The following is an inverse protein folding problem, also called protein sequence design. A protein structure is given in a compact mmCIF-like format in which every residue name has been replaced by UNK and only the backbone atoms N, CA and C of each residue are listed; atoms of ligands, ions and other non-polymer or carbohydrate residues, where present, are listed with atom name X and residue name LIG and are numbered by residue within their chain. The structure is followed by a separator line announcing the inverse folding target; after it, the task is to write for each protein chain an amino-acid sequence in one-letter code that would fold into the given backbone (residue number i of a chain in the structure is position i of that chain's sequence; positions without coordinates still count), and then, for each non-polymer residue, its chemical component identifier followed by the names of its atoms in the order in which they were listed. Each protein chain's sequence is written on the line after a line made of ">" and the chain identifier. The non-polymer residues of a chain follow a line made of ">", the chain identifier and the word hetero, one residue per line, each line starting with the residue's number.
data_IF_672418659222
#
_entry.id   IF_672418659222
#
_cell.length_a   1.000
_cell.length_b   1.000
_cell.length_c   1.000
_cell.angle_alpha   90.00
_cell.angle_beta   90.00
_cell.angle_gamma   90.00
#
_symmetry.space_group_name_H-M   'P 1'
#
loop_
_entity.id
_entity.type
_entity.pdbx_description
1 polymer ?
#
# COMPACT_ATOMS: atom_id res chain seq x y z
N UNK A 1 -33.46 7.73 31.41
CA UNK A 1 -32.70 7.07 30.68
C UNK A 1 -33.33 5.73 29.87
N UNK A 2 -33.16 4.95 28.69
CA UNK A 2 -34.34 4.51 28.09
C UNK A 2 -33.98 3.20 28.78
N UNK A 3 -34.59 1.94 29.09
CA UNK A 3 -34.46 0.44 29.45
C UNK A 3 -33.24 0.03 28.73
N UNK A 4 -33.39 0.04 27.10
CA UNK A 4 -32.92 -0.71 26.46
C UNK A 4 -31.14 -0.18 26.75
N UNK A 5 -31.00 1.13 26.98
CA UNK A 5 -29.68 1.47 27.42
C UNK A 5 -29.05 1.42 28.59
N UNK A 6 -29.85 0.71 29.40
CA UNK A 6 -29.61 0.28 31.39
C UNK A 6 -29.26 -1.45 30.59
N UNK A 7 -29.38 -1.92 30.06
CA UNK A 7 -28.87 -3.27 29.58
C UNK A 7 -28.19 -3.43 28.84
N UNK A 8 -27.86 -2.73 27.65
CA UNK A 8 -26.66 -2.23 26.91
C UNK A 8 -25.77 -2.20 27.45
N UNK A 9 -25.49 -1.00 28.51
CA UNK A 9 -24.39 -0.72 29.60
C UNK A 9 -24.34 -1.71 30.41
N UNK A 10 -25.31 -2.58 30.87
CA UNK A 10 -25.02 -3.68 32.00
C UNK A 10 -24.10 -4.63 31.58
N UNK A 11 -24.54 -5.23 30.11
CA UNK A 11 -23.93 -6.51 29.31
C UNK A 11 -22.51 -5.50 29.30
N UNK A 12 -22.28 -4.40 28.16
CA UNK A 12 -20.98 -3.90 27.76
C UNK A 12 -19.71 -3.96 29.22
N UNK A 13 -20.35 -3.34 30.37
CA UNK A 13 -19.59 -3.56 31.51
C UNK A 13 -19.42 -4.94 31.90
N UNK A 14 -20.15 -5.38 31.78
CA UNK A 14 -19.54 -7.02 32.14
C UNK A 14 -18.25 -7.83 31.14
N UNK A 15 -18.45 -7.43 29.84
CA UNK A 15 -17.66 -7.73 28.98
C UNK A 15 -16.16 -7.14 29.39
N UNK A 16 -16.12 -5.81 29.67
CA UNK A 16 -15.29 -4.52 29.93
C UNK A 16 -15.04 -5.30 30.95
N UNK A 17 -15.30 -5.41 32.26
CA UNK A 17 -14.76 -6.44 33.31
C UNK A 17 -14.65 -7.79 33.10
N UNK A 18 -14.48 -8.58 32.45
CA UNK A 18 -14.03 -9.97 32.07
C UNK A 18 -15.43 -10.81 32.54
N UNK A 19 -16.63 -10.37 33.11
CA UNK A 19 -17.61 -11.32 33.70
C UNK A 19 -18.33 -12.05 32.71
N UNK A 20 -17.51 -11.60 31.65
CA UNK A 20 -18.16 -12.27 30.62
C UNK A 20 -16.94 -12.17 29.50
N UNK A 21 -16.79 -13.71 28.75
CA UNK A 21 -14.92 -14.22 28.30
C UNK A 21 -15.37 -13.98 26.93
N UNK A 22 -14.30 -13.99 26.08
CA UNK A 22 -14.02 -13.96 24.74
C UNK A 22 -15.05 -15.34 24.59
N UNK A 23 -16.00 -15.23 23.63
CA UNK A 23 -16.62 -16.73 22.84
C UNK A 23 -17.47 -17.31 23.62
N UNK A 24 -17.84 -16.91 24.98
CA UNK A 24 -18.74 -16.89 25.67
C UNK A 24 -20.19 -16.64 25.02
N UNK A 25 -20.86 -17.26 25.35
CA UNK A 25 -22.69 -17.21 25.14
C UNK A 25 -23.01 -16.72 25.94
N UNK A 26 -23.97 -15.63 25.95
CA UNK A 26 -24.92 -14.49 26.41
C UNK A 26 -26.76 -15.61 26.52
N UNK A 27 -26.86 -15.43 27.52
CA UNK A 27 -28.30 -15.78 28.06
C UNK A 27 -29.35 -15.55 27.20
N UNK A 28 -29.72 -16.28 26.79
CA UNK A 28 -30.83 -16.59 26.09
C UNK A 28 -31.93 -15.33 26.28
N UNK A 29 -32.59 -14.38 25.13
CA UNK A 29 -33.39 -13.41 24.93
C UNK A 29 -34.36 -13.49 25.58
N UNK A 30 -34.53 -14.78 26.25
CA UNK A 30 -35.88 -15.07 26.97
C UNK A 30 -35.43 -15.12 28.24
N UNK A 31 -34.48 -15.47 28.66
CA UNK A 31 -33.34 -15.21 29.81
C UNK A 31 -33.32 -13.64 30.18
N UNK A 32 -32.98 -13.10 29.43
CA UNK A 32 -32.45 -11.36 29.38
C UNK A 32 -34.03 -10.89 29.55
N UNK A 33 -35.36 -11.57 29.18
CA UNK A 33 -36.11 -10.88 28.98
C UNK A 33 -37.02 -10.56 30.97
N UNK A 34 -36.37 -11.99 31.34
CA UNK A 34 -36.93 -12.52 32.59
C UNK A 34 -35.91 -11.12 33.54
N UNK A 35 -34.87 -11.63 33.34
CA UNK A 35 -33.69 -11.12 34.58
C UNK A 35 -33.39 -9.44 34.55
N UNK A 36 -33.94 -8.65 33.02
CA UNK A 36 -34.42 -7.37 33.15
C UNK A 36 -35.89 -7.04 33.64
N UNK A 37 -37.03 -7.68 33.35
CA UNK A 37 -38.49 -7.44 33.65
C UNK A 37 -38.52 -6.45 32.01
N UNK A 38 -38.23 -6.98 30.84
CA UNK A 38 -38.66 -6.08 29.84
C UNK A 38 -38.91 -7.01 28.96
N UNK A 39 -39.40 -6.36 27.73
CA UNK A 39 -39.85 -6.77 26.61
C UNK A 39 -38.80 -7.60 25.84
N UNK A 40 -38.94 -8.56 24.59
CA UNK A 40 -38.44 -9.33 23.82
C UNK A 40 -37.66 -8.18 22.90
N UNK A 41 -38.36 -7.33 22.40
CA UNK A 41 -38.22 -6.27 21.61
C UNK A 41 -37.41 -5.23 22.27
N UNK A 42 -37.44 -5.19 23.48
CA UNK A 42 -36.36 -4.10 24.39
C UNK A 42 -34.92 -4.40 24.46
N UNK A 43 -34.60 -6.15 24.39
CA UNK A 43 -33.38 -7.34 24.56
C UNK A 43 -33.12 -7.15 23.53
N UNK A 44 -33.42 -7.34 22.00
CA UNK A 44 -33.31 -6.76 20.52
C UNK A 44 -33.07 -5.57 20.53
N UNK A 45 -33.03 -4.55 20.39
CA UNK A 45 -33.00 -3.27 20.38
C UNK A 45 -31.68 -3.02 21.18
N UNK A 46 -31.07 -3.31 22.39
CA UNK A 46 -29.86 -3.84 23.40
C UNK A 46 -29.16 -5.07 22.33
N UNK A 47 -28.96 -5.68 22.30
CA UNK A 47 -28.31 -7.05 21.50
C UNK A 47 -28.19 -6.10 19.89
N UNK A 48 -28.97 -6.11 19.28
CA UNK A 48 -28.50 -4.94 17.75
C UNK A 48 -27.43 -3.97 18.36
N UNK A 49 -27.55 -3.10 19.69
CA UNK A 49 -26.45 -1.97 19.76
C UNK A 49 -25.43 -2.37 20.02
N UNK A 50 -25.41 -3.81 20.95
CA UNK A 50 -23.96 -4.37 20.84
C UNK A 50 -23.29 -5.17 20.16
N UNK A 51 -24.74 -5.59 19.16
CA UNK A 51 -23.75 -6.31 17.83
C UNK A 51 -23.27 -4.90 16.69
N UNK A 52 -23.62 -3.96 16.68
CA UNK A 52 -23.43 -2.89 16.22
C UNK A 52 -22.19 -2.69 16.50
N UNK A 53 -21.96 -2.03 17.75
CA UNK A 53 -20.31 -2.27 18.67
C UNK A 53 -19.79 -3.09 18.47
N UNK A 54 -19.87 -4.15 17.95
CA UNK A 54 -19.18 -5.90 17.92
C UNK A 54 -18.60 -6.29 18.57
N UNK A 55 -19.11 -5.76 20.14
CA UNK A 55 -18.87 -6.48 21.30
C UNK A 55 -19.91 -7.97 21.68
N UNK A 56 -20.55 -8.21 20.68
CA UNK A 56 -21.25 -9.56 20.22
C UNK A 56 -21.29 -10.00 19.29
N UNK A 57 -22.24 -11.34 18.82
CA UNK A 57 -22.42 -11.78 17.18
C UNK A 57 -23.11 -12.80 17.33
N UNK A 58 -24.25 -12.36 16.69
CA UNK A 58 -25.59 -13.85 16.51
C UNK A 58 -24.87 -14.94 16.18
N UNK A 59 -25.17 -15.77 16.23
CA UNK A 59 -25.38 -17.48 15.44
C UNK A 59 -27.37 -17.73 15.07
N UNK A 60 -26.93 -17.76 13.84
CA UNK A 60 -28.44 -18.02 13.82
C UNK A 60 -28.84 -19.56 14.65
N UNK A 61 -30.12 -19.77 14.94
CA UNK A 61 -30.01 -20.72 15.79
C UNK A 61 -29.94 -21.11 17.09
N UNK A 62 -28.58 -20.25 17.00
CA UNK A 62 -27.88 -20.41 18.33
C UNK A 62 -27.75 -19.71 19.67
N UNK A 63 -27.76 -18.05 19.28
CA UNK A 63 -27.87 -17.78 20.19
C UNK A 63 -27.09 -16.37 19.93
N UNK A 64 -26.68 -14.97 21.22
CA UNK A 64 -25.29 -14.19 20.75
C UNK A 64 -24.00 -14.70 21.56
N UNK A 65 -22.64 -14.06 21.22
CA UNK A 65 -22.15 -14.54 21.49
C UNK A 65 -20.71 -13.17 21.68
N UNK A 66 -19.98 -13.27 22.85
CA UNK A 66 -19.18 -12.12 22.93
C UNK A 66 -18.00 -12.67 21.71
N UNK A 67 -17.67 -11.07 21.19
CA UNK A 67 -16.70 -11.26 19.96
C UNK A 67 -15.28 -11.30 21.15
N UNK A 68 -14.59 -12.33 20.26
CA UNK A 68 -13.03 -12.49 21.11
C UNK A 68 -12.22 -10.67 20.35
N UNK A 69 -11.84 -10.06 21.72
CA UNK A 69 -11.60 -8.95 21.00
C UNK A 69 -10.10 -9.42 21.82
N UNK A 70 -9.58 -10.88 21.78
CA UNK A 70 -7.88 -11.01 21.98
C UNK A 70 -7.49 -11.34 20.65
N UNK A 71 -7.22 -10.12 19.61
CA UNK A 71 -6.50 -10.16 18.71
C UNK A 71 -4.99 -10.37 20.21
N UNK A 72 -4.17 -10.43 19.03
CA UNK A 72 -3.02 -10.31 20.18
C UNK A 72 -2.54 -9.04 20.38
N UNK A 73 -2.74 -8.08 21.56
CA UNK A 73 -2.17 -6.81 21.51
C UNK A 73 -1.02 -7.09 21.03
N UNK A 74 -0.10 -6.80 19.73
CA UNK A 74 1.23 -6.50 19.87
C UNK A 74 1.48 -5.70 20.98
N UNK A 75 1.89 -5.43 21.69
CA UNK A 75 1.90 -3.88 22.25
C UNK A 75 2.35 -2.94 21.91
N UNK A 76 1.22 -2.03 22.81
CA UNK A 76 0.97 -0.70 22.10
C UNK A 76 2.26 -0.31 22.26
N UNK A 77 2.22 -0.09 20.60
CA UNK A 77 3.64 0.63 20.27
C UNK A 77 3.81 1.88 20.89
N UNK A 78 2.97 3.06 21.61
CA UNK A 78 2.74 3.61 21.84
C UNK A 78 3.94 4.22 22.18
N UNK A 79 4.85 4.07 22.55
CA UNK A 79 5.93 4.05 23.10
C UNK A 79 7.42 4.48 22.09
N UNK A 80 6.76 3.98 20.61
CA UNK A 80 7.93 3.64 19.63
C UNK A 80 7.70 4.78 18.54
N UNK A 81 8.80 5.57 18.19
CA UNK A 81 8.13 6.42 16.73
C UNK A 81 9.18 5.47 15.55
N UNK A 82 7.88 4.79 14.79
CA UNK A 82 7.70 4.08 13.91
C UNK A 82 7.67 5.08 12.76
N UNK A 83 9.69 4.78 12.33
CA UNK A 83 9.49 5.13 10.32
C UNK A 83 10.38 4.22 10.11
N UNK A 84 10.04 2.97 10.23
CA UNK A 84 10.45 1.75 9.36
C UNK A 84 9.10 1.31 8.49
N UNK A 85 7.77 0.97 9.17
CA UNK A 85 6.71 0.49 9.01
C UNK A 85 6.06 1.25 7.44
N UNK A 86 5.75 0.88 6.75
CA UNK A 86 4.67 1.35 5.24
C UNK A 86 3.80 0.77 4.75
N UNK A 87 3.00 0.42 6.51
CA UNK A 87 1.35 0.62 6.04
C UNK A 87 0.47 1.21 6.71
N UNK A 88 -0.83 1.64 5.72
CA UNK A 88 -1.93 2.41 6.41
C UNK A 88 -2.22 2.29 8.28
N UNK A 89 -2.44 3.39 9.12
CA UNK A 89 -2.84 3.10 10.42
C UNK A 89 -4.77 2.86 10.53
N UNK A 90 -4.46 1.43 10.81
CA UNK A 90 -5.61 0.67 10.71
C UNK A 90 -6.68 1.70 11.60
N UNK A 91 -6.41 2.67 12.36
CA UNK A 91 -7.58 3.29 12.82
C UNK A 91 -7.83 4.26 11.93
N UNK A 92 -7.34 4.80 10.91
CA UNK A 92 -7.81 5.72 9.90
C UNK A 92 -8.83 5.15 8.63
N UNK A 93 -8.73 3.92 8.81
CA UNK A 93 -9.20 3.14 7.74
C UNK A 93 -11.20 2.95 8.05
N UNK A 94 -12.12 3.37 7.22
CA UNK A 94 -13.63 3.45 7.44
C UNK A 94 -13.48 1.87 7.64
N UNK A 95 -13.72 1.47 8.21
CA UNK A 95 -14.06 -0.18 8.29
C UNK A 95 -15.34 -0.83 8.26
N UNK A 96 -16.26 0.05 8.94
CA UNK A 96 -17.63 0.12 8.80
C UNK A 96 -17.86 -0.14 7.52
N UNK A 97 -17.71 1.16 6.68
CA UNK A 97 -18.19 1.77 5.12
C UNK A 97 -17.69 0.48 4.35
N UNK A 98 -16.69 -0.20 4.65
CA UNK A 98 -16.13 -1.39 4.19
C UNK A 98 -16.98 -2.57 4.10
N UNK A 99 -17.44 -3.25 5.29
CA UNK A 99 -17.77 -4.23 5.92
C UNK A 99 -18.94 -4.42 4.80
N UNK A 100 -20.07 -3.02 5.17
CA UNK A 100 -21.28 -2.73 4.57
C UNK A 100 -20.77 -3.20 3.22
N UNK A 101 -19.75 -2.77 2.57
CA UNK A 101 -19.72 -3.02 0.83
C UNK A 101 -19.31 -4.33 1.03
N UNK A 102 -18.73 -5.03 1.83
CA UNK A 102 -18.61 -6.55 1.61
C UNK A 102 -19.79 -7.13 2.00
N UNK A 103 -21.04 -6.78 2.87
CA UNK A 103 -22.03 -7.65 2.90
C UNK A 103 -22.78 -7.88 1.75
N UNK A 104 -22.85 -6.38 1.27
CA UNK A 104 -23.90 -5.91 0.15
C UNK A 104 -23.00 -6.40 -1.23
N UNK A 105 -21.80 -6.98 -1.40
CA UNK A 105 -21.05 -7.84 -2.32
C UNK A 105 -21.34 -8.97 -2.42
N UNK A 106 -21.81 -9.74 -1.11
CA UNK A 106 -22.55 -10.90 -0.70
C UNK A 106 -23.74 -11.33 -1.53
N UNK A 107 -24.53 -10.66 -0.50
CA UNK A 107 -26.13 -10.36 -1.16
C UNK A 107 -25.90 -10.10 -2.80
N UNK A 108 -25.42 -9.16 -3.37
CA UNK A 108 -25.59 -8.63 -4.81
C UNK A 108 -25.04 -10.08 -6.19
N UNK A 109 -24.07 -10.79 -5.46
CA UNK A 109 -23.32 -11.84 -6.90
C UNK A 109 -22.85 -12.99 -6.08
N UNK A 110 -24.10 -13.33 -5.16
CA UNK A 110 -24.57 -14.96 -4.97
C UNK A 110 -24.39 -15.74 -5.94
N UNK A 111 -24.63 -15.62 -6.55
CA UNK A 111 -24.11 -16.88 -8.27
C UNK A 111 -22.75 -16.87 -8.38
N UNK A 112 -22.50 -15.80 -8.59
CA UNK A 112 -20.91 -15.46 -9.59
C UNK A 112 -20.21 -15.71 -8.87
N UNK A 113 -19.93 -15.79 -7.40
CA UNK A 113 -19.42 -16.41 -6.47
C UNK A 113 -18.73 -17.87 -6.16
N UNK A 114 -19.73 -18.79 -6.70
CA UNK A 114 -19.61 -19.75 -6.82
C UNK A 114 -18.84 -20.38 -8.03
N UNK A 115 -18.60 -19.30 -9.32
CA UNK A 115 -18.05 -19.86 -10.52
C UNK A 115 -16.41 -19.35 -10.56
N UNK A 116 -15.49 -19.62 -11.41
CA UNK A 116 -14.57 -18.87 -11.77
C UNK A 116 -14.76 -17.52 -12.49
N UNK A 117 -14.10 -16.52 -12.38
CA UNK A 117 -14.57 -15.37 -12.98
C UNK A 117 -13.38 -15.12 -14.32
N UNK A 118 -12.95 -13.77 -14.72
CA UNK A 118 -12.51 -14.16 -15.62
C UNK A 118 -11.08 -13.44 -15.66
N UNK A 119 -10.18 -13.87 -16.10
CA UNK A 119 -8.58 -13.59 -16.31
C UNK A 119 -8.33 -11.94 -15.77
N UNK A 120 -8.90 -10.94 -16.17
CA UNK A 120 -9.21 -9.52 -16.26
C UNK A 120 -9.87 -8.97 -14.71
N UNK A 121 -10.34 -9.78 -14.25
CA UNK A 121 -11.26 -9.56 -13.17
C UNK A 121 -13.01 -9.60 -13.41
N UNK A 122 -13.10 -9.16 -12.28
CA UNK A 122 -14.80 -8.90 -12.30
C UNK A 122 -14.95 -7.92 -13.38
N UNK A 123 -15.85 -8.24 -13.98
CA UNK A 123 -15.96 -6.59 -15.28
C UNK A 123 -16.83 -5.49 -14.88
N UNK A 124 -17.85 -6.05 -13.77
CA UNK A 124 -18.35 -4.49 -13.48
C UNK A 124 -17.04 -3.35 -12.45
N UNK A 125 -16.20 -3.92 -11.80
CA UNK A 125 -14.51 -3.94 -11.14
C UNK A 125 -14.34 -2.82 -12.09
N UNK A 126 -14.05 -3.71 -13.19
CA UNK A 126 -13.00 -3.16 -14.12
C UNK A 126 -13.83 -1.49 -15.00
N UNK A 127 -14.93 -1.67 -15.18
CA UNK A 127 -15.51 -0.47 -15.51
C UNK A 127 -15.42 0.79 -14.85
N UNK A 128 -15.70 0.35 -13.31
CA UNK A 128 -15.72 1.23 -11.88
C UNK A 128 -13.93 1.93 -12.25
N UNK A 129 -13.00 0.62 -12.65
CA UNK A 129 -11.31 0.80 -12.12
C UNK A 129 -10.95 2.09 -13.75
N UNK A 130 -11.51 1.80 -14.96
CA UNK A 130 -11.64 2.47 -16.57
C UNK A 130 -11.58 4.07 -15.83
N UNK A 131 -12.99 4.11 -14.63
CA UNK A 131 -13.35 5.94 -14.71
C UNK A 131 -12.01 5.83 -13.24
N UNK A 132 -11.50 5.33 -12.47
CA UNK A 132 -11.50 5.47 -11.60
C UNK A 132 -9.47 5.86 -11.84
N UNK A 133 -8.85 5.32 -13.08
CA UNK A 133 -7.94 5.54 -13.76
C UNK A 133 -7.72 6.67 -14.61
N UNK A 134 -9.05 7.37 -14.97
CA UNK A 134 -9.19 8.67 -15.47
C UNK A 134 -9.05 9.87 -14.74
N UNK A 135 -9.21 9.33 -13.68
CA UNK A 135 -8.80 10.58 -12.64
C UNK A 135 -7.11 10.65 -12.23
N UNK A 136 -6.25 9.65 -12.49
CA UNK A 136 -4.95 9.42 -12.94
C UNK A 136 -4.42 10.32 -14.36
N UNK A 137 -5.14 10.54 -14.86
CA UNK A 137 -4.46 10.62 -16.11
C UNK A 137 -4.08 9.48 -16.66
N UNK A 138 -4.95 8.20 -16.98
CA UNK A 138 -4.74 6.91 -17.21
C UNK A 138 -6.08 6.90 -18.30
N UNK A 139 -5.80 6.88 -19.50
CA UNK A 139 -6.70 6.79 -20.45
C UNK A 139 -6.64 5.69 -21.12
N UNK A 140 -7.61 4.56 -21.30
CA UNK A 140 -7.25 2.72 -21.62
C UNK A 140 -8.65 2.06 -21.53
N UNK A 141 -8.43 1.16 -22.30
CA UNK A 141 -9.57 0.31 -22.39
C UNK A 141 -9.85 -0.74 -21.94
N UNK A 142 -11.07 -0.71 -21.04
CA UNK A 142 -11.58 -1.83 -19.84
C UNK A 142 -10.50 -3.12 -20.09
N UNK A 143 -10.83 -3.74 -21.40
CA UNK A 143 -10.10 -5.07 -22.08
C UNK A 143 -8.47 -4.92 -21.57
N UNK A 144 -7.78 -3.99 -21.65
CA UNK A 144 -6.39 -3.48 -21.26
C UNK A 144 -5.99 -3.61 -19.47
N UNK A 145 -7.24 -3.80 -19.24
CA UNK A 145 -7.04 -3.53 -17.48
C UNK A 145 -7.04 -5.05 -16.78
N UNK A 146 -6.31 -4.98 -15.87
CA UNK A 146 -6.58 -6.66 -15.00
C UNK A 146 -6.30 -6.43 -13.85
N UNK A 147 -7.04 -6.70 -13.10
CA UNK A 147 -7.21 -6.61 -11.69
C UNK A 147 -6.08 -8.14 -11.03
N UNK A 148 -5.45 -7.83 -10.44
CA UNK A 148 -4.31 -8.26 -9.55
C UNK A 148 -4.02 -8.71 -8.46
N UNK A 149 -3.79 -9.93 -7.52
CA UNK A 149 -3.63 -9.90 -5.72
C UNK A 149 -2.26 -8.89 -5.76
N UNK A 150 -2.36 -7.65 -5.88
CA UNK A 150 -1.64 -6.62 -5.62
C UNK A 150 -0.58 -6.71 -6.83
N UNK A 151 -0.14 -5.49 -6.93
CA UNK A 151 1.48 -5.61 -7.97
C UNK A 151 2.00 -6.26 -7.84
N UNK A 152 2.75 -6.73 -6.46
CA UNK A 152 3.58 -8.32 -6.73
C UNK A 152 2.99 -9.46 -7.51
N UNK A 153 1.64 -9.74 -7.81
CA UNK A 153 1.22 -10.80 -8.83
C UNK A 153 1.92 -10.23 -10.22
N UNK A 154 1.33 -9.07 -10.91
CA UNK A 154 1.69 -8.34 -11.58
C UNK A 154 3.18 -8.26 -12.06
N UNK A 155 3.66 -8.09 -11.30
CA UNK A 155 5.56 -7.73 -11.61
C UNK A 155 6.01 -9.16 -11.69
N UNK A 156 5.35 -10.54 -11.01
CA UNK A 156 5.99 -11.96 -11.22
C UNK A 156 5.32 -12.08 -12.68
N UNK A 157 4.41 -11.67 -13.08
CA UNK A 157 3.80 -12.45 -14.07
C UNK A 157 5.09 -11.61 -15.14
N UNK A 158 4.33 -9.88 -15.55
CA UNK A 158 5.57 -9.68 -16.12
C UNK A 158 6.81 -10.23 -16.30
N UNK A 159 7.73 -10.24 -15.31
CA UNK A 159 9.02 -11.11 -15.20
C UNK A 159 9.25 -12.25 -15.84
N UNK A 160 7.97 -13.76 -15.76
CA UNK A 160 8.24 -14.01 -16.41
C UNK A 160 7.93 -14.69 -17.79
N UNK A 161 6.91 -14.10 -18.04
CA UNK A 161 6.32 -14.04 -19.83
C UNK A 161 7.14 -13.23 -19.95
N UNK A 162 7.04 -14.15 -21.52
CA UNK A 162 8.08 -13.28 -22.94
C UNK A 162 7.52 -11.97 -23.20
N UNK A 163 7.68 -10.78 -24.00
CA UNK A 163 7.37 -10.01 -24.43
C UNK A 163 7.57 -9.95 -26.00
N UNK A 164 7.01 -9.43 -26.23
CA UNK A 164 7.26 -8.88 -27.74
C UNK A 164 8.28 -8.69 -28.89
N UNK A 165 9.30 -7.90 -27.91
CA UNK A 165 10.38 -7.60 -27.99
C UNK A 165 11.78 -8.26 -27.71
N UNK A 166 11.64 -9.85 -27.56
CA UNK A 166 11.88 -10.95 -27.59
C UNK A 166 13.36 -11.07 -26.64
N UNK A 167 13.22 -10.31 -25.91
CA UNK A 167 14.48 -10.25 -24.69
C UNK A 167 14.28 -10.27 -23.24
N UNK A 168 15.30 -10.23 -22.59
CA UNK A 168 15.32 -11.19 -21.48
C UNK A 168 15.49 -10.43 -20.42
N UNK A 169 16.41 -9.28 -19.86
CA UNK A 169 16.84 -8.72 -19.27
C UNK A 169 15.74 -7.70 -18.48
N UNK A 170 16.00 -7.56 -17.21
CA UNK A 170 15.19 -6.29 -16.09
C UNK A 170 16.23 -5.62 -15.94
N UNK A 171 16.01 -3.99 -16.59
CA UNK A 171 16.38 -3.05 -15.70
C UNK A 171 15.76 -2.61 -14.79
N UNK A 172 16.58 -2.15 -12.93
CA UNK A 172 15.53 -1.48 -12.56
C UNK A 172 16.13 -0.38 -11.48
N UNK A 173 15.61 0.40 -11.15
CA UNK A 173 16.20 1.80 -10.35
C UNK A 173 16.99 1.03 -9.36
N UNK A 174 18.02 1.37 -8.43
CA UNK A 174 18.58 1.22 -7.31
C UNK A 174 18.99 2.11 -6.41
N UNK A 175 17.99 2.40 -5.44
CA UNK A 175 17.47 1.51 -4.69
C UNK A 175 16.74 0.85 -5.10
N UNK A 176 15.14 0.20 -4.91
CA UNK A 176 14.42 -0.05 -6.02
C UNK A 176 13.53 -0.96 -4.82
N UNK A 177 11.92 -1.15 -5.10
CA UNK A 177 11.21 -1.90 -3.53
C UNK A 177 11.93 -3.50 -3.49
N UNK A 178 12.29 -3.49 -2.20
CA UNK A 178 12.92 -4.23 -1.94
C UNK A 178 12.31 -5.96 -2.38
N UNK A 179 10.91 -6.26 -1.61
CA UNK A 179 10.25 -7.74 -2.19
C UNK A 179 10.43 -7.43 -3.81
N UNK A 180 10.14 -7.29 -4.63
CA UNK A 180 10.61 -6.76 -6.03
C UNK A 180 12.25 -7.22 -6.29
N UNK A 181 12.80 -6.72 -5.30
CA UNK A 181 14.52 -6.96 -5.50
C UNK A 181 14.66 -8.79 -5.05
N UNK A 182 13.85 -9.30 -4.29
CA UNK A 182 14.28 -10.30 -3.12
C UNK A 182 13.03 -11.38 -4.51
N UNK A 183 12.16 -10.95 -4.99
CA UNK A 183 11.59 -11.75 -6.12
C UNK A 183 12.73 -12.28 -7.31
N UNK A 184 13.41 -11.21 -7.81
CA UNK A 184 14.41 -11.43 -9.12
C UNK A 184 15.66 -11.78 -8.72
N UNK A 185 16.10 -11.83 -7.58
CA UNK A 185 17.16 -12.86 -6.39
C UNK A 185 16.22 -13.88 -6.38
N UNK A 186 15.17 -14.44 -6.30
CA UNK A 186 15.24 -15.90 -5.79
C UNK A 186 14.65 -16.69 -6.77
N UNK A 187 14.45 -15.83 -8.02
CA UNK A 187 13.93 -16.62 -9.28
C UNK A 187 15.20 -16.60 -10.43
N UNK A 188 16.19 -15.46 -9.79
CA UNK A 188 17.79 -15.36 -10.28
C UNK A 188 17.49 -14.94 -11.56
N UNK A 189 16.53 -14.13 -11.95
CA UNK A 189 16.19 -13.43 -13.24
C UNK A 189 17.29 -12.55 -13.88
N UNK A 190 17.90 -12.38 -15.47
CA UNK A 190 18.70 -11.97 -15.41
C UNK A 190 18.35 -10.19 -15.61
N UNK A 191 19.38 -9.54 -14.47
CA UNK A 191 18.69 -8.15 -14.27
C UNK A 191 19.96 -7.63 -14.24
N UNK A 192 19.93 -6.09 -14.54
CA UNK A 192 20.52 -4.51 -14.60
C UNK A 192 20.27 -3.99 -13.44
N UNK A 193 21.10 -2.98 -12.58
CA UNK A 193 20.81 -1.83 -12.02
C UNK A 193 20.94 -0.24 -12.87
N UNK A 194 20.09 0.59 -12.97
CA UNK A 194 21.04 1.71 -12.77
C UNK A 194 20.18 2.58 -11.44
N UNK A 195 21.60 3.56 -11.02
CA UNK A 195 21.44 3.98 -10.52
C UNK A 195 20.39 5.38 -9.96
N UNK A 196 20.03 5.05 -8.94
CA UNK A 196 18.70 6.37 -8.61
C UNK A 196 19.07 7.31 -7.75
N UNK A 197 19.30 8.76 -7.16
CA UNK A 197 19.81 9.67 -6.91
C UNK A 197 18.82 11.09 -6.71
N UNK A 198 18.46 11.30 -5.62
CA UNK A 198 17.73 13.07 -5.32
C UNK A 198 17.39 13.50 -6.77
N UNK A 199 18.48 13.32 -7.77
CA UNK A 199 18.48 14.10 -9.06
C UNK A 199 18.15 13.13 -9.96
N UNK A 200 17.40 11.92 -9.73
CA UNK A 200 16.87 11.49 -11.15
C UNK A 200 17.92 10.40 -11.54
N UNK A 201 18.15 9.49 -12.37
CA UNK A 201 18.87 8.57 -13.00
C UNK A 201 19.49 9.43 -13.83
N UNK A 202 20.92 9.21 -14.16
CA UNK A 202 21.55 9.57 -15.69
C UNK A 202 20.56 9.06 -17.14
N UNK A 203 20.54 9.71 -17.84
CA UNK A 203 19.55 9.44 -18.57
C UNK A 203 20.98 8.97 -20.01
N UNK A 204 22.16 9.36 -19.90
CA UNK A 204 23.19 8.48 -20.86
C UNK A 204 23.25 7.54 -20.31
N UNK A 205 24.02 7.14 -19.03
CA UNK A 205 23.92 5.60 -18.64
C UNK A 205 23.11 5.01 -19.07
N UNK A 206 21.71 5.60 -19.29
CA UNK A 206 20.19 4.50 -19.25
C UNK A 206 20.40 4.48 -20.93
N UNK A 207 20.71 5.90 -22.05
CA UNK A 207 21.05 5.17 -23.44
C UNK A 207 21.96 4.13 -23.66
N UNK A 208 22.64 3.92 -23.15
CA UNK A 208 23.92 3.20 -23.21
C UNK A 208 23.42 1.96 -22.54
N UNK A 209 23.06 1.10 -21.63
CA UNK A 209 22.06 0.30 -21.04
C UNK A 209 21.36 -0.18 -21.84
N UNK A 210 20.18 0.94 -22.72
CA UNK A 210 19.44 0.31 -23.73
C UNK A 210 19.94 -0.32 -25.05
N UNK A 211 21.19 0.90 -25.47
CA UNK A 211 21.36 -0.08 -26.69
C UNK A 211 22.28 -1.00 -26.88
N UNK A 212 23.24 -1.76 -25.90
CA UNK A 212 24.24 -2.91 -24.86
C UNK A 212 23.84 -3.66 -24.78
N UNK A 213 22.46 -3.63 -23.93
CA UNK A 213 22.01 -4.88 -23.47
C UNK A 213 20.66 -5.27 -23.91
N UNK A 214 20.08 -6.70 -23.76
CA UNK A 214 19.12 -7.07 -24.13
C UNK A 214 17.50 -6.86 -22.91
N UNK A 215 17.51 -5.67 -23.10
CA UNK A 215 16.85 -4.83 -21.99
C UNK A 215 15.25 -5.18 -22.55
N UNK A 216 14.55 -6.07 -21.82
CA UNK A 216 12.93 -6.53 -21.68
C UNK A 216 12.00 -5.46 -21.41
N UNK A 217 12.58 -5.04 -20.10
CA UNK A 217 11.83 -3.60 -19.82
C UNK A 217 12.24 -2.95 -18.42
N UNK A 218 12.43 -1.85 -18.60
CA UNK A 218 12.75 -0.87 -17.38
C UNK A 218 11.14 -0.84 -16.20
N UNK A 219 12.22 -1.38 -14.80
CA UNK A 219 10.74 -1.51 -13.50
C UNK A 219 11.28 0.15 -13.08
N UNK A 220 10.16 1.19 -12.80
CA UNK A 220 10.51 2.46 -12.52
C UNK A 220 9.50 2.62 -11.66
N UNK A 221 9.68 3.95 -10.47
CA UNK A 221 8.54 4.26 -9.89
C UNK A 221 8.38 5.78 -10.25
N UNK A 222 8.43 6.26 -11.23
CA UNK A 222 8.68 7.75 -11.72
C UNK A 222 7.71 8.67 -10.64
N UNK A 223 6.64 8.32 -9.87
CA UNK A 223 6.49 9.50 -8.54
C UNK A 223 6.31 8.51 -7.18
N UNK A 224 7.21 9.21 -6.44
CA UNK A 224 6.73 9.33 -5.37
C UNK A 224 7.80 7.92 -4.79
N UNK A 225 9.03 7.65 -5.41
CA UNK A 225 10.03 6.42 -5.37
C UNK A 225 10.19 5.89 -4.46
N UNK A 226 9.93 4.72 -4.03
CA UNK A 226 10.28 3.77 -3.13
C UNK A 226 12.26 2.94 -2.97
N UNK A 227 12.77 3.52 -2.07
CA UNK A 227 12.20 4.23 -0.95
C UNK A 227 12.94 5.52 -0.67
N UNK A 228 13.58 6.14 -1.85
CA UNK A 228 13.78 7.76 -1.76
C UNK A 228 12.74 8.59 -1.79
N UNK A 229 11.73 8.82 -2.05
CA UNK A 229 10.83 9.96 -2.02
C UNK A 229 10.84 10.48 -3.20
N UNK A 230 10.90 10.92 -4.13
CA UNK A 230 11.39 11.27 -5.19
C UNK A 230 10.83 10.99 -6.64
N UNK A 231 10.35 11.94 -6.82
CA UNK A 231 9.58 11.92 -8.25
C UNK A 231 10.36 12.74 -9.76
N UNK A 232 9.99 12.12 -11.00
CA UNK A 232 10.75 12.19 -12.32
C UNK A 232 10.16 13.82 -12.80
N UNK A 233 10.74 14.52 -12.94
CA UNK A 233 10.30 15.66 -13.83
C UNK A 233 9.82 15.55 -15.41
N UNK A 234 8.77 16.14 -15.97
CA UNK A 234 8.48 16.15 -16.94
C UNK A 234 9.42 15.95 -18.26
N UNK A 235 10.06 16.43 -18.09
CA UNK A 235 11.26 16.47 -18.92
C UNK A 235 12.29 15.11 -19.48
N UNK A 236 12.25 14.70 -17.86
CA UNK A 236 12.94 13.12 -17.92
C UNK A 236 12.14 11.77 -18.02
N UNK A 237 10.91 11.94 -17.97
CA UNK A 237 9.45 11.52 -17.87
C UNK A 237 9.51 11.50 -19.52
N UNK A 238 9.68 12.13 -20.52
CA UNK A 238 9.73 12.75 -21.73
C UNK A 238 10.87 11.81 -22.24
N UNK A 239 12.21 11.90 -22.01
CA UNK A 239 13.38 11.89 -22.51
C UNK A 239 13.46 9.86 -22.16
N UNK A 240 12.77 9.45 -20.90
CA UNK A 240 12.81 7.79 -20.55
C UNK A 240 11.99 7.28 -21.84
N UNK A 241 11.08 7.67 -22.05
CA UNK A 241 9.94 7.01 -23.28
C UNK A 241 10.30 7.13 -24.84
N UNK A 242 11.39 8.35 -24.98
CA UNK A 242 11.88 8.20 -26.35
C UNK A 242 12.84 7.48 -26.52
N UNK A 243 13.62 6.80 -25.37
CA UNK A 243 14.93 5.94 -25.36
C UNK A 243 13.71 4.85 -25.43
N UNK A 244 12.96 4.29 -24.67
CA UNK A 244 12.09 3.69 -24.78
C UNK A 244 11.68 3.00 -26.06
N UNK A 245 11.10 3.67 -26.44
CA UNK A 245 10.42 4.05 -28.28
C UNK A 245 12.00 3.62 -29.09
N UNK A 246 13.00 3.83 -28.63
CA UNK A 246 13.89 4.35 -30.15
C UNK A 246 14.72 2.64 -29.53
N UNK A 247 15.03 2.14 -28.38
CA UNK A 247 15.01 1.45 -28.95
C UNK A 247 14.39 -0.28 -28.30
N UNK A 248 12.97 0.01 -28.45
CA UNK A 248 11.91 -0.73 -28.18
C UNK A 248 12.04 -1.58 -26.45
N UNK A 249 12.09 -0.65 -25.51
CA UNK A 249 11.89 -1.25 -24.56
C UNK A 249 10.96 -0.86 -23.86
N UNK A 250 10.02 -1.74 -23.45
CA UNK A 250 8.39 -1.55 -22.44
C UNK A 250 9.31 -0.83 -20.90
N UNK A 251 8.49 -0.08 -20.57
CA UNK A 251 8.43 0.36 -18.93
C UNK A 251 7.47 -0.15 -18.28
N UNK A 252 8.01 -0.40 -17.26
CA UNK A 252 7.26 -1.26 -16.38
C UNK A 252 6.61 0.36 -15.33
N UNK A 253 5.41 0.85 -14.82
CA UNK A 253 5.34 2.28 -14.18
C UNK A 253 4.83 1.42 -12.59
N UNK A 254 5.51 1.70 -11.67
CA UNK A 254 4.69 1.41 -10.41
C UNK A 254 4.16 2.63 -9.93
N UNK A 255 3.25 2.75 -9.79
CA UNK A 255 2.28 4.18 -9.78
C UNK A 255 1.58 3.89 -8.13
N UNK A 256 2.46 2.97 -6.88
CA UNK A 256 2.10 2.49 -6.04
C UNK A 256 1.05 3.83 -5.05
N UNK A 257 1.31 4.80 -4.89
CA UNK A 257 1.28 6.21 -4.11
C UNK A 257 0.08 7.13 -5.03
N UNK A 258 -0.27 6.85 -6.35
CA UNK A 258 -0.89 7.66 -7.36
C UNK A 258 -2.09 8.37 -6.43
N UNK A 259 -2.62 8.15 -4.98
CA UNK A 259 -3.60 8.38 -4.19
C UNK A 259 -3.42 9.47 -3.77
N UNK A 260 -2.22 9.97 -3.91
CA UNK A 260 -1.32 10.87 -2.67
C UNK A 260 -0.89 11.90 -3.60
N UNK A 261 -0.83 12.00 -4.68
CA UNK A 261 -0.67 13.14 -5.29
C UNK A 261 -1.83 14.24 -5.66
N UNK A 262 -1.23 15.39 -5.04
CA UNK A 262 -1.96 16.73 -4.53
C UNK A 262 -1.84 17.47 -6.28
N UNK A 263 -1.31 17.37 -6.68
CA UNK A 263 -0.61 18.12 -7.83
C UNK A 263 -1.32 17.71 -8.73
N UNK A 264 -2.28 18.45 -9.57
CA UNK A 264 -3.14 18.11 -10.74
C UNK A 264 -2.17 17.94 -11.85
N UNK A 265 -1.02 18.72 -12.26
CA UNK A 265 -0.06 19.22 -13.35
C UNK A 265 1.01 18.29 -13.30
N UNK A 266 1.13 17.19 -12.47
CA UNK A 266 1.93 16.08 -12.34
C UNK A 266 1.37 14.53 -12.64
N UNK A 267 1.44 14.56 -13.85
CA UNK A 267 0.70 13.28 -14.90
C UNK A 267 1.50 12.23 -14.15
N UNK A 268 1.29 11.23 -14.24
CA UNK A 268 2.19 9.62 -14.51
C UNK A 268 2.82 9.93 -15.93
N UNK A 269 4.08 8.43 -16.01
CA UNK A 269 4.30 8.41 -17.48
C UNK A 269 3.45 8.08 -17.91
N UNK A 270 3.04 7.07 -17.90
CA UNK A 270 1.84 6.42 -19.09
C UNK A 270 1.40 7.50 -19.79
N UNK A 271 0.57 8.48 -19.35
CA UNK A 271 -0.26 9.89 -19.73
C UNK A 271 0.58 10.41 -21.28
N UNK A 272 2.17 9.85 -21.10
CA UNK A 272 2.92 10.96 -21.81
C UNK A 272 3.70 9.80 -23.09
N UNK A 273 3.16 8.61 -22.93
CA UNK A 273 3.12 7.49 -23.58
C UNK A 273 2.52 7.57 -25.05
N UNK A 274 3.49 7.14 -26.09
CA UNK A 274 2.15 7.65 -27.37
C UNK A 274 2.78 6.52 -28.19
N UNK A 275 3.72 5.55 -27.96
CA UNK A 275 3.84 4.07 -28.62
C UNK A 275 3.33 2.76 -27.87
N UNK A 276 2.58 2.97 -27.17
CA UNK A 276 2.25 1.79 -26.37
C UNK A 276 2.99 0.86 -25.88
N UNK A 277 4.31 1.76 -24.87
CA UNK A 277 5.53 0.41 -24.21
C UNK A 277 5.13 0.80 -22.57
N UNK A 278 4.44 1.57 -22.74
CA UNK A 278 4.21 1.84 -21.03
C UNK A 278 3.07 0.74 -20.24
N UNK A 279 3.22 -0.28 -19.66
CA UNK A 279 3.06 -0.90 -18.62
C UNK A 279 2.42 -0.30 -17.54
N UNK A 280 1.34 -0.02 -16.70
CA UNK A 280 1.26 1.04 -15.57
C UNK A 280 0.06 -0.02 -14.79
N UNK A 281 0.86 0.29 -13.37
CA UNK A 281 0.29 -0.50 -12.16
C UNK A 281 -0.12 0.66 -10.86
N UNK A 282 -1.02 0.01 -10.94
CA UNK A 282 -1.69 0.76 -9.23
C UNK A 282 -2.01 0.11 -8.64
N UNK A 283 -1.44 0.01 -6.91
CA UNK A 283 -1.53 -0.74 -5.61
C UNK A 283 -2.80 0.05 -4.77
N UNK A 284 -3.56 -0.78 -4.54
CA UNK A 284 -4.77 -0.25 -3.50
C UNK A 284 -3.73 -0.78 -1.81
N UNK A 285 -3.09 -1.04 -1.33
CA UNK A 285 -2.13 -1.70 -0.83
C UNK A 285 -2.24 0.00 0.58
N UNK A 286 -1.79 0.79 -0.01
CA UNK A 286 -1.05 1.93 0.60
C UNK A 286 -2.33 3.26 1.04
N UNK A 287 -3.70 3.02 -0.09
CA UNK A 287 -4.42 4.06 0.31
C UNK A 287 -5.59 2.90 0.91
N UNK A 288 -5.69 1.43 0.38
CA UNK A 288 -6.76 1.32 1.62
C UNK A 288 -5.98 0.52 2.23
N UNK A 289 -5.78 -1.23 2.49
CA UNK A 289 -5.27 -1.63 3.26
C UNK A 289 -4.48 -3.27 2.99
N UNK A 290 -2.95 -3.21 3.22
CA UNK A 290 -2.18 -4.54 2.41
C UNK A 290 -3.10 -6.04 2.56
N UNK A 291 -4.20 -5.75 2.99
CA UNK A 291 -4.69 -7.62 3.29
C UNK A 291 -6.01 -7.39 2.18
N UNK A 292 -6.42 -6.44 1.40
CA UNK A 292 -7.31 -6.35 0.41
C UNK A 292 -6.89 -7.66 -0.76
N UNK A 293 -5.64 -7.30 -0.81
CA UNK A 293 -4.65 -7.70 -1.92
C UNK A 293 -5.48 -7.35 -3.57
N UNK A 294 -5.43 -6.58 -3.68
CA UNK A 294 -6.15 -5.48 -5.33
C UNK A 294 -4.86 -4.89 -5.65
N UNK A 295 -4.83 -5.08 -7.04
CA UNK A 295 -3.32 -4.42 -8.03
C UNK A 295 -4.30 -3.81 -9.36
N UNK A 296 -4.31 -3.14 -9.51
CA UNK A 296 -4.96 -2.95 -11.52
C UNK A 296 -3.24 -2.64 -12.03
N UNK A 297 -3.40 -3.92 -13.35
CA UNK A 297 -2.39 -3.56 -14.38
C UNK A 297 -3.02 -3.06 -15.46
N UNK A 298 -2.50 -2.13 -15.94
CA UNK A 298 -2.90 -1.45 -17.27
C UNK A 298 -1.65 -2.06 -18.48
N UNK A 299 -2.35 -2.96 -19.17
CA UNK A 299 -1.05 -3.44 -20.35
C UNK A 299 -1.43 -2.45 -21.68
N UNK A 300 -0.34 -2.58 -22.51
CA UNK A 300 -0.77 -2.51 -24.06
C UNK A 300 -0.94 -4.08 -24.55
N UNK A 301 -2.33 -3.10 -25.64
CA UNK A 301 -2.47 -4.02 -26.81
C UNK A 301 -1.77 -5.45 -26.73
N UNK A 302 -0.46 -4.97 -27.43
CA UNK A 302 0.12 -6.46 -27.76
C UNK A 302 0.67 -7.49 -27.11
N UNK A 303 0.63 -7.05 -25.56
CA UNK A 303 1.06 -7.74 -24.42
C UNK A 303 0.05 -8.41 -23.31
N UNK A 304 -1.37 -7.68 -23.92
CA UNK A 304 -2.59 -8.04 -23.12
C UNK A 304 -3.09 -9.57 -23.52
N UNK A 305 -2.96 -10.27 -24.74
CA UNK A 305 -3.37 -11.95 -24.40
C UNK A 305 -2.38 -12.67 -23.75
N UNK A 306 -1.06 -12.33 -24.10
CA UNK A 306 -0.21 -13.45 -22.86
C UNK A 306 -0.12 -12.71 -21.95
N UNK A 307 -0.01 -11.86 -21.19
CA UNK A 307 -0.38 -11.75 -19.66
C UNK A 307 -2.09 -12.00 -19.58
N UNK A 308 -2.95 -12.03 -20.00
CA UNK A 308 -3.98 -12.87 -19.90
C UNK A 308 -4.04 -14.45 -19.88
N UNK A 309 -3.12 -15.16 -20.44
CA UNK A 309 -3.02 -16.98 -20.62
C UNK A 309 -2.03 -16.67 -18.89
N UNK A 310 -0.80 -16.25 -18.88
CA UNK A 310 -0.05 -16.12 -18.00
C UNK A 310 -0.98 -16.12 -16.54
N UNK A 311 -1.96 -15.36 -16.30
CA UNK A 311 -2.29 -14.70 -14.93
C UNK A 311 -3.26 -15.83 -15.11
N UNK A 312 -3.89 -16.53 -15.84
CA UNK A 312 -4.77 -17.39 -15.83
C UNK A 312 -3.89 -18.70 -15.13
N UNK A 313 -3.13 -19.26 -15.73
CA UNK A 313 -2.04 -20.47 -15.30
C UNK A 313 -1.79 -20.11 -14.01
N UNK A 314 -1.48 -18.80 -13.12
CA UNK A 314 -1.15 -18.28 -11.99
C UNK A 314 -2.07 -18.45 -10.74
N UNK A 315 -3.04 -17.68 -11.36
CA UNK A 315 -4.31 -17.78 -10.28
C UNK A 315 -5.55 -17.64 -11.74
N UNK A 316 -6.82 -17.79 -11.39
CA UNK A 316 -7.72 -18.34 -12.47
C UNK A 316 -8.13 -16.37 -12.71
N UNK A 317 -8.85 -16.25 -11.21
CA UNK A 317 -8.99 -14.91 -10.98
C UNK A 317 -8.42 -14.42 -9.24
N UNK A 318 -8.47 -13.21 -9.41
CA UNK A 318 -8.00 -12.86 -7.82
C UNK A 318 -9.29 -12.71 -7.00
N UNK A 319 -9.04 -12.80 -5.71
CA UNK A 319 -10.60 -12.61 -4.72
C UNK A 319 -11.66 -11.88 -5.43
N UNK A 320 -12.45 -12.96 -5.67
CA UNK A 320 -13.75 -12.51 -5.95
C UNK A 320 -14.62 -11.43 -4.89
N UNK A 321 -14.89 -11.81 -3.25
CA UNK A 321 -14.99 -10.89 -2.45
C UNK A 321 -14.42 -9.58 -2.38
N UNK A 322 -13.47 -9.90 -2.26
CA UNK A 322 -12.37 -8.36 -2.25
C UNK A 322 -12.39 -7.65 -3.89
N UNK A 323 -12.79 -8.17 -4.95
CA UNK A 323 -13.36 -7.36 -6.20
C UNK A 323 -14.40 -6.77 -5.97
N UNK A 324 -15.47 -7.27 -5.71
CA UNK A 324 -17.37 -7.30 -5.45
C UNK A 324 -16.87 -5.90 -4.43
N UNK A 325 -16.62 -6.28 -2.78
CA UNK A 325 -16.55 -4.80 -1.91
C UNK A 325 -15.69 -3.86 -2.63
N UNK A 326 -14.58 -3.85 -3.38
CA UNK A 326 -13.91 -2.69 -3.48
C UNK A 326 -14.96 -1.76 -4.91
N UNK A 327 -15.29 -3.10 -5.93
CA UNK A 327 -16.31 -2.15 -6.54
C UNK A 327 -17.16 -1.37 -6.12
N UNK A 328 -18.32 -1.67 -4.94
CA UNK A 328 -19.09 -1.23 -4.71
C UNK A 328 -18.41 0.21 -3.85
N UNK A 329 -17.57 -0.49 -3.08
CA UNK A 329 -16.83 0.92 -2.35
C UNK A 329 -16.21 2.53 -3.08
N UNK A 330 -15.88 1.88 -4.40
CA UNK A 330 -15.71 3.07 -5.19
C UNK A 330 -17.10 3.60 -5.83
N UNK A 331 -18.05 3.09 -5.77
CA UNK A 331 -19.46 3.24 -7.20
C UNK A 331 -20.09 4.14 -6.33
N UNK A 332 -19.96 3.80 -4.87
CA UNK A 332 -20.66 4.43 -3.99
C UNK A 332 -20.22 6.14 -3.70
N UNK A 333 -19.05 6.30 -4.11
CA UNK A 333 -18.04 7.25 -3.70
C UNK A 333 -17.43 7.59 -2.59
N UNK A 334 -17.82 6.68 -1.43
CA UNK A 334 -17.42 6.26 -0.27
C UNK A 334 -15.50 6.09 -0.61
N UNK A 335 -14.72 5.84 -1.53
CA UNK A 335 -13.77 5.70 -1.80
C UNK A 335 -12.96 7.23 -2.29
N UNK A 336 -13.35 7.54 -2.69
CA UNK A 336 -13.18 9.44 -2.99
C UNK A 336 -13.43 10.28 -1.46
N UNK A 337 -14.11 10.10 -0.77
CA UNK A 337 -14.40 10.87 0.16
C UNK A 337 -13.42 10.13 1.47
N UNK A 338 -12.84 9.25 1.27
CA UNK A 338 -11.86 8.07 2.37
C UNK A 338 -10.33 8.90 1.38
N UNK A 339 -10.16 8.61 0.34
CA UNK A 339 -8.71 8.90 -0.37
C UNK A 339 -8.75 10.83 -0.26
N UNK A 340 -9.72 12.01 -0.18
CA UNK A 340 -9.47 12.89 0.55
C UNK A 340 -8.69 13.27 1.63
N UNK A 341 -9.44 12.49 2.69
CA UNK A 341 -9.30 12.80 3.92
C UNK A 341 -7.61 12.33 4.10
N UNK A 342 -7.68 10.79 3.42
CA UNK A 342 -6.34 10.39 3.98
C UNK A 342 -5.35 11.42 3.25
N UNK A 343 -5.38 11.01 2.15
CA UNK A 343 -4.16 12.04 1.62
C UNK A 343 -3.78 13.49 2.10
N UNK A 344 -5.08 14.41 2.49
CA UNK A 344 -4.54 15.43 3.37
C UNK A 344 -3.57 15.51 4.51
N UNK A 345 -4.36 13.96 5.66
CA UNK A 345 -3.58 13.86 6.44
C UNK A 345 -1.97 13.07 6.38
N UNK A 346 -1.34 12.72 5.33
CA UNK A 346 -0.19 11.98 5.04
C UNK A 346 0.32 13.24 4.16
N UNK A 347 -0.31 14.41 3.34
CA UNK A 347 0.63 15.90 2.97
C UNK A 347 0.39 16.74 4.60
N UNK A 348 -0.21 16.97 5.50
CA UNK A 348 0.14 17.35 6.89
C UNK A 348 1.94 16.54 7.36
N UNK A 349 1.60 15.58 7.72
CA UNK A 349 2.74 14.70 8.45
C UNK A 349 4.37 14.50 7.05
N UNK A 350 3.95 14.70 6.08
CA UNK A 350 5.35 15.11 5.04
C UNK A 350 5.64 16.62 5.23
N UNK A 351 5.01 17.38 5.69
CA UNK A 351 5.07 18.84 5.85
C UNK A 351 6.35 18.78 6.80
N UNK A 352 5.41 18.39 7.99
CA UNK A 352 6.19 18.51 9.25
C UNK A 352 7.54 17.19 9.77
N UNK A 353 7.55 16.67 8.65
CA UNK A 353 8.38 15.82 8.31
C UNK A 353 10.20 16.69 7.55
N UNK A 354 9.53 17.12 6.62
CA UNK A 354 9.83 17.94 5.88
C UNK A 354 10.83 19.76 7.07
N UNK A 355 9.83 20.12 7.69
CA UNK A 355 10.28 21.45 8.33
C UNK A 355 11.24 20.91 9.72
N UNK A 356 11.16 19.55 9.71
CA UNK A 356 11.78 18.51 11.23
C UNK A 356 13.10 18.43 10.07
N UNK A 357 13.44 18.04 9.37
CA UNK A 357 14.52 17.66 8.55
C UNK A 357 15.26 19.04 8.41
N UNK A 358 14.64 19.85 7.89
CA UNK A 358 15.43 21.50 7.77
C UNK A 358 15.93 21.71 8.90
N UNK A 359 14.55 22.05 10.26
CA UNK A 359 15.16 22.31 11.14
C UNK A 359 16.63 21.72 11.65
N UNK A 360 16.65 20.31 11.72
CA UNK A 360 17.28 19.52 12.65
C UNK A 360 18.48 18.91 12.00
N UNK A 361 18.96 18.58 10.91
CA UNK A 361 19.58 18.15 10.04
C UNK A 361 19.93 19.11 8.74
N UNK A 362 20.01 19.69 8.72
CA UNK A 362 20.22 20.68 7.28
C UNK A 362 21.32 20.53 6.65
N UNK A 363 22.59 19.88 7.63
CA UNK A 363 24.07 19.69 7.34
C UNK A 363 23.75 17.79 6.06
N UNK A 364 22.71 17.69 6.13
CA UNK A 364 22.26 16.03 5.22
C UNK A 364 22.16 16.81 3.98
N UNK A 365 21.73 15.71 3.05
CA UNK A 365 21.24 15.99 1.70
C UNK A 365 20.03 14.93 1.74
N UNK A 366 18.70 15.61 1.85
CA UNK A 366 17.26 14.21 1.75
C UNK A 366 16.55 15.43 0.74
N UNK A 367 15.48 14.44 0.17
CA UNK A 367 14.69 15.07 -0.88
C UNK A 367 13.95 16.25 -0.67
N UNK A 368 13.86 17.41 -0.78
CA UNK A 368 12.71 18.35 -1.07
C UNK A 368 11.00 18.11 -0.88
N UNK A 369 10.38 16.94 -1.68
CA UNK A 369 9.43 16.62 -1.65
C UNK A 369 8.59 16.37 -0.64
N UNK A 370 7.36 16.70 -1.03
CA UNK A 370 6.31 16.17 0.20
C UNK A 370 5.88 14.83 -0.05
N UNK A 371 6.45 13.95 0.39
CA UNK A 371 5.95 12.43 0.16
C UNK A 371 5.65 11.66 1.54
N UNK A 372 5.60 10.59 1.44
CA UNK A 372 4.88 9.49 2.85
C UNK A 372 6.44 9.17 3.18
N UNK A 373 7.37 8.80 1.66
CA UNK A 373 8.68 8.20 2.10
C UNK A 373 9.72 9.42 1.53
N UNK A 374 11.16 9.55 2.49
CA UNK A 374 12.01 9.87 2.54
C UNK A 374 12.93 9.33 3.55
N UNK A 375 14.33 10.39 2.99
CA UNK A 375 15.69 9.92 3.27
C UNK A 375 16.57 10.62 3.86
N UNK A 376 17.52 10.56 3.96
CA UNK A 376 19.10 11.18 4.52
C UNK A 376 19.87 10.31 4.12
N UNK A 377 20.86 10.95 3.18
CA UNK A 377 22.14 10.74 2.67
C UNK A 377 23.37 10.78 4.04
N UNK A 378 23.72 9.79 3.93
CA UNK A 378 25.25 9.87 5.29
C UNK A 378 26.39 9.61 4.89
N UNK A 379 27.58 10.08 5.84
CA UNK A 379 28.84 9.95 4.74
C UNK A 379 29.19 8.73 4.87
N UNK A 380 29.86 8.53 4.31
CA UNK A 380 30.96 6.83 3.93
C UNK A 380 31.04 6.29 5.42
N UNK A 381 31.49 6.80 6.36
CA UNK A 381 32.14 6.93 7.59
C UNK A 381 31.08 6.39 8.78
N UNK A 382 29.99 6.74 8.19
CA UNK A 382 29.02 6.37 9.50
C UNK A 382 28.38 4.65 9.15
N UNK A 383 28.35 3.90 10.43
CA UNK A 383 28.02 2.45 10.42
C UNK A 383 26.47 2.42 10.58
N UNK A 384 25.87 2.41 9.44
CA UNK A 384 24.49 2.59 9.24
C UNK A 384 23.94 1.62 10.12
N UNK A 385 24.41 0.17 10.29
CA UNK A 385 23.32 -0.99 11.25
C UNK A 385 23.96 -0.15 12.82
N UNK A 386 24.77 -0.11 13.10
CA UNK A 386 24.95 0.34 14.47
C UNK A 386 24.10 1.67 14.59
N UNK A 387 23.99 2.13 13.83
CA UNK A 387 23.35 3.79 13.74
C UNK A 387 21.68 3.17 14.54
N UNK A 388 21.29 2.27 13.33
CA UNK A 388 19.94 1.75 13.31
C UNK A 388 19.37 0.98 14.72
N UNK A 389 20.42 0.41 14.72
CA UNK A 389 20.47 -0.54 16.40
C UNK A 389 20.66 0.30 17.35
N UNK A 390 21.33 1.27 17.53
CA UNK A 390 21.34 2.68 18.10
C UNK A 390 20.01 3.04 18.93
N UNK A 391 19.40 3.91 17.55
CA UNK A 391 17.91 4.29 17.60
C UNK A 391 16.48 3.10 17.99
N UNK A 392 17.26 2.21 17.80
CA UNK A 392 15.81 1.00 17.53
C UNK A 392 15.90 0.72 19.26
N UNK A 393 16.94 0.80 20.25
CA UNK A 393 17.50 0.82 21.43
C UNK A 393 16.47 2.14 22.33
N UNK A 394 16.84 3.66 21.34
CA UNK A 394 16.31 4.71 21.87
C UNK A 394 14.45 4.46 21.80
N UNK A 395 14.00 3.59 20.99
CA UNK A 395 12.57 3.69 20.55
C UNK A 395 11.88 4.59 19.14
N UNK A 396 13.07 4.40 18.57
CA UNK A 396 12.94 5.03 17.01
C UNK A 396 12.92 3.96 16.36
N UNK A 397 12.24 3.67 15.52
CA UNK A 397 12.25 2.13 14.36
C UNK A 397 12.66 3.01 13.18
N UNK A 398 13.70 2.13 12.95
CA UNK A 398 14.09 2.27 10.99
C UNK A 398 14.70 0.80 10.81
N UNK A 399 14.54 0.62 9.43
CA UNK A 399 14.79 -0.20 8.64
C UNK A 399 16.29 0.00 7.33
N UNK A 400 16.67 -1.17 7.56
CA UNK A 400 17.97 -1.36 6.53
C UNK A 400 17.59 -1.36 5.57
N UNK A 401 18.43 -0.17 4.18
CA UNK A 401 18.20 -0.41 2.85
C UNK A 401 19.15 -1.13 2.21
N UNK A 402 19.52 -2.12 2.81
CA UNK A 402 20.19 -3.47 2.35
C UNK A 402 18.96 -4.33 1.31
N UNK A 403 18.03 -4.55 1.52
CA UNK A 403 17.06 -5.28 0.90
C UNK A 403 16.67 -4.52 -0.12
N UNK A 404 16.85 -3.11 -0.73
CA UNK A 404 16.52 -2.40 -1.63
C UNK A 404 17.61 -2.53 -2.93
N UNK A 405 18.58 -2.84 -2.66
CA UNK A 405 19.23 -3.21 -3.65
C UNK A 405 20.08 -4.33 -3.93
N UNK A 406 20.29 -4.69 -5.46
CA UNK A 406 21.05 -6.00 -5.69
C UNK A 406 22.10 -6.28 -5.05
N UNK A 407 22.59 -7.45 -5.38
CA UNK A 407 23.55 -7.99 -4.86
C UNK A 407 25.01 -6.77 -5.92
N UNK A 408 25.94 -6.98 -4.74
CA UNK A 408 27.28 -6.53 -5.46
C UNK A 408 27.74 -4.56 -5.58
N UNK A 409 26.15 -4.03 -5.74
CA UNK A 409 25.96 -3.19 -6.10
C UNK A 409 26.08 -2.10 -4.81
N UNK A 410 27.39 -1.00 -5.03
CA UNK A 410 27.84 0.23 -3.85
C UNK A 410 26.25 0.58 -3.32
N UNK A 411 26.26 0.29 -2.12
CA UNK A 411 25.13 1.01 -1.66
C UNK A 411 25.52 2.27 -0.87
N UNK A 412 24.86 3.30 -1.70
CA UNK A 412 24.53 4.34 -0.88
C UNK A 412 24.29 4.37 0.61
N UNK A 413 25.24 4.91 1.29
CA UNK A 413 24.21 5.04 2.89
C UNK A 413 23.66 6.21 3.01
N UNK A 414 21.72 5.55 2.58
CA UNK A 414 20.73 6.20 2.98
C UNK A 414 20.08 5.59 4.12
N UNK A 415 19.62 6.60 5.02
CA UNK A 415 18.23 6.32 6.30
C UNK A 415 17.28 6.57 5.83
N UNK A 416 16.52 5.54 5.56
CA UNK A 416 15.31 5.40 4.84
C UNK A 416 14.11 5.87 6.04
N UNK A 417 12.88 6.64 5.94
CA UNK A 417 12.25 7.33 6.82
C UNK A 417 10.66 7.19 5.70
N UNK A 418 9.96 6.33 6.98
CA UNK A 418 8.25 6.61 6.30
C UNK A 418 7.73 6.86 7.38
N UNK A 419 6.62 7.51 6.94
CA UNK A 419 5.53 8.21 8.14
C UNK A 419 4.41 7.86 8.30
N UNK A 420 4.23 6.48 7.51
CA UNK A 420 3.00 6.22 7.43
C UNK A 420 1.83 6.04 8.64
N UNK A 421 2.73 5.24 9.19
CA UNK A 421 2.32 4.90 10.90
C UNK A 421 3.21 5.64 11.80
N UNK A 422 3.07 6.94 11.90
CA UNK A 422 3.71 7.82 12.70
C UNK A 422 2.32 8.87 13.27
N UNK A 423 2.63 9.19 14.31
CA UNK A 423 1.72 10.42 14.63
C UNK A 423 2.33 11.80 14.52
N UNK A 424 1.52 13.10 14.34
CA UNK A 424 2.46 13.93 13.84
C UNK A 424 3.13 14.43 14.46
N UNK A 425 2.67 15.07 16.05
CA UNK A 425 3.81 15.20 17.18
C UNK A 425 4.58 14.35 17.42
N UNK A 426 4.98 13.21 17.71
CA UNK A 426 6.62 12.31 17.44
C UNK A 426 7.28 12.29 16.57
N UNK A 427 7.32 12.71 14.94
CA UNK A 427 7.64 13.43 14.05
C UNK A 427 8.99 14.06 13.96
N UNK A 428 8.83 15.38 14.56
CA UNK A 428 10.16 16.10 15.09
C UNK A 428 10.22 15.96 15.97
N UNK A 429 9.95 15.16 17.18
CA UNK A 429 10.98 13.92 18.10
C UNK A 429 12.02 13.38 18.00
N UNK A 430 11.08 12.40 16.73
CA UNK A 430 12.26 11.05 15.87
C UNK A 430 13.35 11.91 15.16
N UNK A 431 12.94 12.99 14.77
CA UNK A 431 14.31 13.47 13.48
C UNK A 431 15.18 13.81 14.65
N UNK A 432 14.47 14.72 15.74
CA UNK A 432 15.99 15.47 17.39
C UNK A 432 16.41 14.19 17.24
N UNK A 433 15.86 12.95 17.79
CA UNK A 433 16.84 11.72 17.98
C UNK A 433 17.99 11.16 17.01
N UNK A 434 17.17 11.14 15.90
CA UNK A 434 18.18 10.90 14.91
C UNK A 434 19.35 12.05 14.74
N UNK A 435 18.77 13.11 14.81
CA UNK A 435 19.98 14.43 15.07
C UNK A 435 21.24 14.22 15.97
N UNK A 436 20.64 14.00 17.10
CA UNK A 436 21.45 13.86 18.45
C UNK A 436 21.97 12.58 17.91
N UNK A 437 22.24 11.33 17.60
CA UNK A 437 22.45 10.25 17.47
C UNK A 437 23.77 10.48 16.01
N UNK A 438 23.34 11.33 15.30
CA UNK A 438 23.98 11.48 14.28
C UNK A 438 25.47 12.59 14.48
N UNK A 439 24.91 13.82 15.72
CA UNK A 439 25.99 14.48 16.12
C UNK A 439 26.88 14.01 17.20
N UNK A 440 26.51 12.48 17.66
CA UNK A 440 27.17 12.03 19.04
C UNK A 440 28.56 10.95 18.06
N UNK A 441 28.06 11.57 16.68
CA UNK A 441 28.83 10.04 16.18
C UNK A 441 30.70 9.64 16.08
N UNK A 442 31.28 10.14 16.97
CA UNK A 442 32.40 9.54 17.68
C UNK A 442 32.05 7.90 18.02
N UNK A 443 30.74 7.13 18.19
CA UNK A 443 30.65 6.01 18.71
C UNK A 443 30.29 4.97 17.10
N UNK A 444 30.21 5.76 16.06
CA UNK A 444 29.50 5.17 15.20
C UNK A 444 31.29 4.62 13.58
N UNK A 445 31.58 5.13 14.43
CA UNK A 445 33.46 5.06 13.36
C UNK A 445 33.99 3.78 13.32
#
# INVERSE_FOLDING_TARGET
>A
MFKYESIYNNIKDRIQMADLQAGEKLPSIRDLSQQFTCSKSTILTALNKLEDQHLIYAIPKSGYYVVDHQMPHKPSTTDFIDFATSSPTWHAFPYKDFQHCMNKAIDTYQEELFHYGTPNGLPSLIDEARKLLETYQIFTHSDHIFVTSGVQQALAILSLMPFSNHRKTILVEQPSYHLYMDFIKTYKLPVIGIRRTVNGIDLEELEQIFCSHDIKFFYTMPRFHSPLGTSYRKKEKEAILSLAARYDVYIVEDDYLADFEQNTKVDPLFSYDTHNHVIYLKSFSKIMFPGLRIGFAVLPPLLTPLFQRYKKTTDIDSSMISQAALELYIKSGMFNHYRARVSGTYAARATILQHALRKHLSVYQFPSEICMHSHIVLPKRVNLNLLISHLNQHKVLLEPIDGNYLDGVLNERILKLNISNIEEYKIEEGIKKIAIALNNSKNYF
#
